data_IF_012399984779
#
_entry.id   IF_012399984779
#
_cell.length_a   1.000
_cell.length_b   1.000
_cell.length_c   1.000
_cell.angle_alpha   90.00
_cell.angle_beta   90.00
_cell.angle_gamma   90.00
#
_symmetry.space_group_name_H-M   'P 1'
#
loop_
_entity.id
_entity.type
_entity.pdbx_description
1 polymer ?
#
# COMPACT_ATOMS: atom_id res chain seq x y z
N UNK A 1 -5.16 20.84 5.81
CA UNK A 1 -4.25 21.48 5.88
C UNK A 1 -2.69 21.26 6.34
N UNK A 2 -2.71 20.77 7.11
CA UNK A 2 -1.21 19.87 7.84
C UNK A 2 -0.59 18.75 6.63
N UNK A 3 -1.70 18.35 6.13
CA UNK A 3 -1.19 17.43 5.09
C UNK A 3 -0.39 18.00 3.71
N UNK A 4 -0.75 19.07 2.88
CA UNK A 4 -0.97 20.12 2.16
C UNK A 4 1.16 20.08 2.45
N UNK A 5 1.18 20.94 3.77
CA UNK A 5 2.08 21.60 4.24
C UNK A 5 3.13 20.77 4.12
N UNK A 6 2.97 19.57 4.84
CA UNK A 6 3.89 17.95 4.99
C UNK A 6 4.39 18.04 3.44
N UNK A 7 3.75 17.66 2.59
CA UNK A 7 4.00 17.13 0.62
C UNK A 7 4.76 18.45 0.42
N UNK A 8 4.47 19.78 0.42
CA UNK A 8 5.39 20.49 0.23
C UNK A 8 6.62 21.10 0.78
N UNK A 9 6.85 19.95 2.04
CA UNK A 9 8.30 20.13 2.40
C UNK A 9 9.21 19.15 2.16
N UNK A 10 8.42 18.15 0.93
CA UNK A 10 9.43 16.74 0.65
C UNK A 10 10.64 17.76 0.03
N UNK A 11 11.65 17.67 -0.11
CA UNK A 11 13.09 18.04 -1.26
C UNK A 11 11.97 17.94 -2.91
N UNK A 12 12.58 18.44 -3.54
CA UNK A 12 12.74 18.42 -4.95
C UNK A 12 13.36 17.34 -5.20
N UNK A 13 12.69 16.23 -6.24
CA UNK A 13 13.64 15.12 -6.90
C UNK A 13 12.92 13.72 -5.89
N UNK A 14 12.76 13.73 -5.40
CA UNK A 14 11.85 12.91 -4.23
C UNK A 14 10.20 12.63 -4.86
N UNK A 15 9.85 12.01 -4.79
CA UNK A 15 8.44 11.08 -5.17
C UNK A 15 7.91 11.22 -3.74
N UNK A 16 6.87 11.92 -3.58
CA UNK A 16 5.99 11.38 -2.32
C UNK A 16 4.57 10.67 -3.39
N UNK A 17 4.21 10.00 -2.03
CA UNK A 17 2.83 8.58 -2.21
C UNK A 17 2.58 8.84 -1.02
N UNK A 18 1.02 9.02 -0.63
CA UNK A 18 -0.07 8.80 0.29
C UNK A 18 -0.61 7.57 -0.21
N UNK A 19 -1.14 6.87 1.36
CA UNK A 19 -2.03 5.58 1.55
C UNK A 19 -3.20 6.86 2.31
N UNK A 20 -4.49 6.19 1.72
CA UNK A 20 -5.61 7.06 2.38
C UNK A 20 -6.63 5.72 2.16
N UNK A 21 -8.09 6.19 2.75
CA UNK A 21 -9.00 5.64 2.62
C UNK A 21 -10.14 5.87 1.27
N UNK A 22 -9.33 7.03 0.75
CA UNK A 22 -9.78 7.58 -0.54
C UNK A 22 -11.22 8.91 -0.37
N UNK A 23 -12.01 8.57 0.74
CA UNK A 23 -12.81 9.57 1.12
C UNK A 23 -12.76 10.84 0.72
N UNK A 24 -11.86 11.23 1.05
CA UNK A 24 -11.88 12.80 1.19
C UNK A 24 -10.91 13.31 -0.21
N UNK A 25 -10.32 12.33 -1.58
CA UNK A 25 -10.04 12.63 -2.74
C UNK A 25 -10.83 13.09 -3.43
N UNK A 26 -11.97 12.86 -3.69
CA UNK A 26 -13.02 13.51 -4.37
C UNK A 26 -12.79 15.33 -4.13
N UNK A 27 -12.63 16.22 -3.10
CA UNK A 27 -12.37 17.52 -3.06
C UNK A 27 -11.15 17.79 -2.71
N UNK A 28 -10.05 16.99 -2.52
CA UNK A 28 -8.37 17.77 -2.40
C UNK A 28 -7.41 16.60 -3.65
N UNK A 29 -7.81 16.23 -4.20
CA UNK A 29 -6.70 15.47 -5.22
C UNK A 29 -6.35 16.72 -6.12
N UNK A 30 -6.74 17.60 -6.24
CA UNK A 30 -5.94 18.36 -6.92
C UNK A 30 -5.47 19.57 -6.35
N UNK A 31 -5.59 20.10 -4.94
CA UNK A 31 -4.72 20.47 -4.44
C UNK A 31 -3.24 19.60 -3.70
N UNK A 32 -3.54 18.64 -3.40
CA UNK A 32 -2.70 17.36 -3.04
C UNK A 32 -1.59 17.54 -4.31
N UNK A 33 -1.96 17.42 -5.73
CA UNK A 33 -1.51 17.09 -6.80
C UNK A 33 -0.39 18.31 -6.87
N UNK A 34 -0.73 19.71 -6.48
CA UNK A 34 -0.41 21.24 -6.61
C UNK A 34 0.70 21.01 -5.22
N UNK A 35 0.45 20.39 -4.50
CA UNK A 35 1.25 20.51 -3.37
C UNK A 35 2.55 19.55 -3.51
N UNK A 36 2.69 18.68 -4.78
CA UNK A 36 3.79 17.98 -5.25
C UNK A 36 3.01 16.50 -5.12
N UNK A 37 2.22 16.09 -4.40
CA UNK A 37 2.27 14.54 -4.33
C UNK A 37 2.56 14.09 -5.68
N UNK A 38 2.69 13.06 -5.75
CA UNK A 38 3.06 11.94 -7.25
C UNK A 38 1.88 11.09 -7.28
N UNK A 39 0.99 10.15 -6.14
CA UNK A 39 0.43 8.91 -6.76
C UNK A 39 -0.05 8.97 -5.14
N UNK A 40 -1.54 7.94 -5.47
CA UNK A 40 -1.84 7.78 -4.37
C UNK A 40 -2.04 5.97 -4.18
N UNK A 41 -1.99 5.27 -3.26
CA UNK A 41 -2.51 4.02 -3.17
C UNK A 41 -4.06 4.34 -1.92
N UNK A 42 -5.22 3.81 -2.66
CA UNK A 42 -6.36 3.68 -1.98
C UNK A 42 -6.66 2.19 -1.20
N UNK A 43 -7.06 2.23 0.13
CA UNK A 43 -7.56 1.33 0.75
C UNK A 43 -9.25 1.21 0.28
N UNK A 44 -9.24 -0.30 -0.28
CA UNK A 44 -10.56 -0.53 -0.78
C UNK A 44 -10.85 -2.10 -0.30
N UNK A 45 -11.46 -2.38 0.21
CA UNK A 45 -11.61 -3.91 0.69
C UNK A 45 -12.57 -4.60 0.18
N UNK A 46 -13.66 -3.83 -0.50
CA UNK A 46 -15.30 -4.58 -0.94
C UNK A 46 -15.62 -3.61 -1.72
N UNK A 47 -16.40 -3.54 -3.21
CA UNK A 47 -16.92 -3.28 -3.94
C UNK A 47 -18.39 -3.10 -4.12
N UNK A 48 -18.67 -4.08 -3.02
CA UNK A 48 -20.33 -3.98 -2.24
C UNK A 48 -20.51 -3.19 -0.91
N UNK A 49 -21.55 -2.52 -1.06
CA UNK A 49 -21.44 -1.53 -0.37
C UNK A 49 -22.19 -1.96 1.47
N UNK A 50 -22.48 -3.25 1.67
CA UNK A 50 -22.84 -3.70 2.58
C UNK A 50 -21.29 -4.20 3.44
N UNK A 51 -20.66 -4.92 2.38
CA UNK A 51 -19.38 -5.87 3.29
C UNK A 51 -18.51 -4.55 3.15
N UNK A 52 -18.30 -3.29 2.44
CA UNK A 52 -17.79 -2.56 2.44
C UNK A 52 -18.00 -1.55 3.95
N UNK A 53 -19.09 -1.20 4.31
CA UNK A 53 -19.78 -0.71 5.67
C UNK A 53 -19.09 -1.52 7.07
N UNK A 54 -19.51 -3.01 6.16
CA UNK A 54 -19.22 -3.75 7.52
C UNK A 54 -17.61 -3.98 7.58
N UNK A 55 -16.80 -3.75 6.57
CA UNK A 55 -15.50 -3.64 7.49
C UNK A 55 -15.14 -2.90 7.79
N UNK A 56 -15.50 -1.22 7.36
CA UNK A 56 -14.68 0.37 7.68
C UNK A 56 -15.99 0.81 8.86
N UNK A 57 -16.49 0.30 9.41
CA UNK A 57 -17.81 0.72 10.17
C UNK A 57 -18.31 1.53 10.09
N UNK A 58 -17.96 2.70 9.12
CA UNK A 58 -18.33 3.80 8.94
C UNK A 58 -18.18 4.60 7.07
N UNK A 59 -18.68 5.45 6.51
CA UNK A 59 -18.48 5.67 5.13
C UNK A 59 -19.44 4.92 4.34
N UNK A 60 -19.31 6.16 3.16
CA UNK A 60 -20.23 5.68 1.83
C UNK A 60 -18.66 5.17 0.68
N UNK A 61 -19.05 3.56 0.06
CA UNK A 61 -18.44 3.28 -1.02
C UNK A 61 -18.76 4.20 -1.87
N UNK A 62 -18.98 4.89 -2.44
CA UNK A 62 -19.48 5.94 -3.21
C UNK A 62 -18.89 7.21 -3.52
N UNK A 63 -18.31 7.48 -2.32
CA UNK A 63 -17.03 8.73 -1.60
C UNK A 63 -15.56 7.95 -1.92
N UNK A 64 -15.55 6.75 -2.33
CA UNK A 64 -14.32 6.18 -2.62
C UNK A 64 -14.17 6.37 -3.97
N UNK A 65 -15.21 5.86 -4.42
CA UNK A 65 -14.95 5.65 -5.42
C UNK A 65 -15.35 6.75 -6.60
N UNK A 66 -15.84 8.04 -5.97
CA UNK A 66 -15.66 9.88 -6.62
C UNK A 66 -13.81 9.79 -6.75
N UNK A 67 -13.34 9.14 -5.25
CA UNK A 67 -11.90 9.84 -4.73
C UNK A 67 -11.21 9.11 -5.86
N UNK A 68 -10.93 7.47 -6.46
CA UNK A 68 -10.47 7.24 -6.97
C UNK A 68 -10.54 8.47 -8.50
N UNK A 69 -11.75 8.27 -8.92
CA UNK A 69 -11.88 8.77 -9.89
C UNK A 69 -11.20 10.26 -10.19
N UNK A 70 -11.52 11.13 -9.03
CA UNK A 70 -10.73 12.45 -8.51
C UNK A 70 -8.91 12.62 -8.80
N UNK A 71 -8.69 10.98 -8.12
CA UNK A 71 -7.15 11.13 -8.03
C UNK A 71 -6.53 10.95 -9.72
N UNK A 72 -7.29 10.06 -10.58
CA UNK A 72 -6.88 10.11 -12.10
C UNK A 72 -6.83 11.65 -12.66
N UNK A 73 -8.16 12.10 -12.32
CA UNK A 73 -8.21 13.37 -13.06
C UNK A 73 -6.92 14.43 -12.39
N UNK A 74 -6.94 14.34 -11.52
CA UNK A 74 -5.54 15.28 -10.90
C UNK A 74 -4.44 14.99 -11.04
N UNK A 75 -4.31 13.93 -11.90
CA UNK A 75 -2.83 13.00 -12.12
C UNK A 75 -2.09 12.38 -11.03
N UNK A 76 -2.97 11.99 -10.22
CA UNK A 76 -2.10 11.08 -8.28
C UNK A 76 -1.97 10.01 -9.25
N UNK A 77 -0.80 9.78 -10.34
CA UNK A 77 -1.33 7.98 -10.62
C UNK A 77 0.25 7.84 -10.76
N UNK A 78 0.93 6.25 -10.60
CA UNK A 78 -0.44 5.25 -11.00
C UNK A 78 -1.11 5.15 -9.25
N UNK A 79 -2.44 4.85 -9.58
CA UNK A 79 -3.28 4.28 -8.30
C UNK A 79 -3.39 3.21 -8.05
N UNK A 80 -2.51 2.94 -6.63
CA UNK A 80 -2.95 1.77 -6.39
C UNK A 80 -4.23 1.26 -5.32
N UNK A 81 -4.92 0.57 -5.93
CA UNK A 81 -5.95 0.04 -5.40
C UNK A 81 -5.55 -1.21 -4.25
N UNK A 82 -5.61 -0.74 -2.65
CA UNK A 82 -5.02 -1.79 -2.16
C UNK A 82 -6.44 -2.87 -1.26
N UNK A 83 -6.45 -3.83 -1.67
CA UNK A 83 -7.93 -4.90 -1.28
C UNK A 83 -7.10 -5.68 0.03
N UNK A 84 -7.03 -6.01 0.83
CA UNK A 84 -6.93 -7.27 2.19
C UNK A 84 -7.95 -8.33 1.51
N UNK A 85 -7.71 -9.38 1.44
CA UNK A 85 -8.07 -10.58 1.08
C UNK A 85 -9.09 -11.14 2.53
N UNK A 86 -10.39 -11.01 2.48
CA UNK A 86 -11.08 -11.63 3.97
C UNK A 86 -11.39 -12.59 3.49
N UNK A 87 -11.46 -14.11 4.15
CA UNK A 87 -12.27 -15.22 4.04
C UNK A 87 -13.61 -15.28 4.67
N UNK A 88 -14.07 -15.59 3.35
CA UNK A 88 -15.58 -15.51 3.94
C UNK A 88 -16.69 -13.76 3.93
N UNK A 89 -16.07 -13.04 3.23
CA UNK A 89 -16.25 -12.07 3.01
C UNK A 89 -16.05 -11.33 1.54
N UNK A 90 -14.80 -10.96 1.56
CA UNK A 90 -14.69 -10.41 -0.22
C UNK A 90 -14.05 -11.42 -0.98
N UNK A 91 -13.85 -12.46 -0.79
CA UNK A 91 -13.06 -13.36 -2.01
C UNK A 91 -13.76 -13.50 -3.15
N UNK A 92 -15.64 -13.57 -3.56
CA UNK A 92 -16.08 -13.66 -4.07
C UNK A 92 -15.85 -11.95 -5.10
N UNK A 93 -15.13 -11.26 -4.56
CA UNK A 93 -15.04 -9.77 -5.51
C UNK A 93 -13.74 -9.94 -6.36
N UNK A 94 -13.26 -10.62 -5.91
CA UNK A 94 -11.53 -10.50 -6.88
C UNK A 94 -12.16 -10.58 -8.21
N UNK A 95 -12.53 -11.23 -9.47
CA UNK A 95 -12.89 -10.81 -10.63
C UNK A 95 -13.70 -9.09 -10.93
N UNK A 96 -14.41 -8.94 -9.83
CA UNK A 96 -15.08 -7.35 -9.54
C UNK A 96 -14.12 -6.07 -9.66
N UNK A 97 -12.82 -6.58 -9.15
CA UNK A 97 -11.75 -5.85 -9.16
C UNK A 97 -10.61 -5.99 -9.95
N UNK A 98 -10.99 -6.85 -10.35
CA UNK A 98 -9.89 -7.22 -11.90
C UNK A 98 -10.67 -6.46 -13.04
N UNK A 99 -12.10 -6.41 -12.70
CA UNK A 99 -12.04 -5.55 -13.65
C UNK A 99 -12.50 -4.09 -13.67
N UNK A 100 -12.51 -3.84 -12.96
CA UNK A 100 -12.55 -2.31 -12.23
C UNK A 100 -11.13 -1.54 -12.52
N UNK A 101 -9.75 -2.33 -12.59
CA UNK A 101 -9.10 -2.29 -12.88
C UNK A 101 -8.40 -2.04 -14.49
N UNK A 102 -9.13 -3.05 -14.84
CA UNK A 102 -8.81 -3.93 -16.52
C UNK A 102 -9.02 -2.46 -17.31
N UNK A 103 -8.34 -2.54 -18.62
CA UNK A 103 -8.10 -2.19 -19.49
C UNK A 103 -7.35 0.16 -18.68
N UNK A 104 -7.42 -0.06 -17.59
CA UNK A 104 -6.90 1.36 -17.54
C UNK A 104 -5.44 1.26 -16.77
N UNK A 105 -4.58 1.68 -17.14
CA UNK A 105 -3.15 1.73 -17.23
C UNK A 105 -2.76 2.97 -16.13
N UNK A 106 -3.80 3.29 -15.42
CA UNK A 106 -3.14 3.89 -13.85
C UNK A 106 -3.40 3.27 -12.80
N UNK A 107 -4.30 2.26 -12.87
CA UNK A 107 -4.60 1.56 -12.05
C UNK A 107 -4.30 0.15 -12.26
N UNK A 108 -3.77 -0.03 -10.63
CA UNK A 108 -2.59 -1.15 -9.89
C UNK A 108 -3.87 -1.95 -8.88
N UNK A 109 -4.22 -3.05 -9.13
CA UNK A 109 -4.92 -3.77 -7.74
C UNK A 109 -3.68 -4.62 -7.19
N UNK A 110 -3.51 -4.38 -5.81
CA UNK A 110 -3.09 -4.74 -5.18
C UNK A 110 -3.83 -5.95 -4.22
N UNK A 111 -3.93 -6.97 -4.06
CA UNK A 111 -4.38 -8.11 -3.32
C UNK A 111 -3.25 -8.47 -2.07
N UNK A 112 -3.54 -7.97 -0.54
CA UNK A 112 -3.08 -8.08 0.43
C UNK A 112 -3.25 -9.10 1.44
N UNK A 113 -2.52 -9.98 1.54
CA UNK A 113 -2.55 -11.33 2.29
C UNK A 113 -2.93 -10.55 4.04
N UNK A 114 -4.26 -10.95 4.92
CA UNK A 114 -4.33 -10.48 6.29
C UNK A 114 -3.67 -10.90 7.18
N UNK A 115 -2.77 -10.14 8.10
CA UNK A 115 -1.47 -11.18 8.87
C UNK A 115 -2.48 -11.84 9.98
N UNK A 116 -2.07 -13.00 9.95
CA UNK A 116 -2.71 -13.74 10.77
C UNK A 116 -1.60 -13.67 12.36
N UNK A 117 -2.04 -12.95 13.28
CA UNK A 117 -1.80 -12.62 14.52
C UNK A 117 -2.16 -13.34 15.44
N UNK A 118 -2.72 -14.60 15.32
CA UNK A 118 -3.41 -15.64 16.34
C UNK A 118 -4.38 -16.28 16.19
N UNK A 119 -4.53 -16.86 14.55
CA UNK A 119 -5.24 -17.74 14.73
C UNK A 119 -6.76 -16.72 13.75
N UNK A 120 -6.36 -15.60 12.88
CA UNK A 120 -7.63 -14.99 12.43
C UNK A 120 -8.39 -15.89 11.57
N UNK A 121 -9.76 -15.91 11.93
CA UNK A 121 -10.54 -16.86 10.95
C UNK A 121 -10.74 -16.07 9.98
N UNK A 122 -10.59 -15.03 9.55
CA UNK A 122 -10.45 -14.25 7.93
C UNK A 122 -9.25 -14.50 7.48
N UNK A 123 -8.22 -15.14 7.69
CA UNK A 123 -7.23 -15.59 7.33
C UNK A 123 -7.86 -15.88 5.64
N UNK A 124 -7.06 -15.76 4.50
CA UNK A 124 -7.43 -16.04 3.14
C UNK A 124 -5.73 -16.00 2.81
N UNK A 125 -5.14 -17.59 2.38
CA UNK A 125 -3.68 -18.08 1.74
C UNK A 125 -4.25 -17.23 0.25
N UNK A 126 -3.55 -16.49 -0.26
CA UNK A 126 -3.16 -16.25 -1.63
C UNK A 126 -2.72 -16.83 -2.92
N UNK A 127 -2.30 -18.17 -2.55
CA UNK A 127 -1.14 -18.83 -3.03
C UNK A 127 -1.89 -19.99 -4.48
N UNK A 128 -2.84 -20.36 -4.38
CA UNK A 128 -4.25 -20.77 -5.31
C UNK A 128 -4.49 -19.59 -6.18
N UNK A 129 -4.46 -18.12 -5.37
CA UNK A 129 -5.06 -17.26 -6.60
C UNK A 129 -4.14 -16.65 -7.24
N UNK A 130 -2.66 -16.50 -6.88
CA UNK A 130 -1.84 -15.82 -7.25
C UNK A 130 -1.04 -17.05 -8.67
N UNK A 131 -0.80 -18.34 -8.41
CA UNK A 131 -1.02 -19.70 -9.14
C UNK A 131 -1.69 -19.24 -10.60
N UNK A 132 -3.32 -19.15 -10.24
CA UNK A 132 -4.31 -19.11 -11.59
C UNK A 132 -3.90 -17.82 -12.15
N UNK A 133 -3.79 -16.48 -11.30
CA UNK A 133 -3.31 -15.70 -11.88
C UNK A 133 -1.71 -15.47 -13.06
N UNK A 134 -1.10 -16.06 -11.87
CA UNK A 134 0.49 -16.30 -12.68
C UNK A 134 0.42 -16.83 -13.91
N UNK A 135 -0.29 -18.24 -13.98
CA UNK A 135 -0.63 -19.28 -15.26
C UNK A 135 -0.68 -18.14 -16.47
N UNK A 136 -2.22 -17.71 -15.98
CA UNK A 136 -2.72 -16.67 -17.57
C UNK A 136 -2.66 -15.13 -18.08
N UNK A 137 -0.63 -14.89 -16.69
CA UNK A 137 -0.42 -13.42 -17.09
C UNK A 137 0.41 -13.97 -18.60
N UNK A 138 0.01 -12.45 -19.07
CA UNK A 138 0.96 -12.45 -20.46
C UNK A 138 2.29 -11.83 -19.86
N UNK A 139 2.70 -11.44 -18.98
CA UNK A 139 3.71 -10.92 -18.53
C UNK A 139 4.35 -10.82 -17.23
N UNK A 140 5.05 -11.10 -16.51
CA UNK A 140 5.38 -10.98 -14.83
C UNK A 140 6.55 -10.53 -15.11
N UNK A 141 6.48 -9.20 -13.73
CA UNK A 141 7.61 -8.51 -13.45
C UNK A 141 8.01 -8.34 -12.06
N UNK A 142 9.13 -8.50 -11.78
CA UNK A 142 9.77 -8.87 -10.15
C UNK A 142 10.06 -7.62 -10.06
N UNK A 143 9.75 -7.23 -8.83
CA UNK A 143 10.47 -5.98 -7.96
C UNK A 143 11.26 -5.78 -7.32
N UNK A 144 12.06 -4.77 -7.89
CA UNK A 144 13.43 -5.03 -6.36
C UNK A 144 13.11 -4.85 -4.93
N UNK A 145 11.83 -4.29 -4.61
CA UNK A 145 11.78 -4.64 -3.07
C UNK A 145 10.76 -5.60 -3.30
N UNK A 146 11.04 -6.19 -1.97
CA UNK A 146 9.94 -6.95 -1.44
C UNK A 146 10.14 -7.95 -2.59
N UNK A 147 11.07 -8.21 -3.64
CA UNK A 147 10.64 -9.50 -4.64
C UNK A 147 9.34 -9.46 -5.54
N UNK A 148 8.41 -8.89 -5.29
CA UNK A 148 6.64 -8.43 -5.27
C UNK A 148 6.43 -8.77 -6.98
N UNK A 149 5.63 -9.77 -7.26
CA UNK A 149 5.91 -10.04 -8.57
C UNK A 149 4.35 -8.77 -8.88
N UNK A 150 4.59 -8.21 -10.36
CA UNK A 150 3.72 -7.54 -11.07
C UNK A 150 3.11 -8.48 -11.98
N UNK A 151 1.76 -9.08 -12.18
CA UNK A 151 1.20 -9.45 -13.23
C UNK A 151 0.21 -8.75 -14.22
N UNK A 152 0.26 -8.83 -15.63
CA UNK A 152 -0.37 -8.57 -16.08
C UNK A 152 -1.26 -9.73 -16.84
N UNK A 153 -2.25 -9.25 -16.27
CA UNK A 153 -3.73 -10.33 -16.61
C UNK A 153 -4.67 -9.77 -17.17
N UNK A 154 -5.67 -10.43 -17.81
CA UNK A 154 -6.68 -9.86 -18.91
C UNK A 154 -6.53 -8.35 -19.04
N UNK A 155 -5.74 -7.94 -18.82
CA UNK A 155 -5.82 -6.04 -19.27
C UNK A 155 -5.21 -5.35 -18.03
N UNK A 156 -5.47 -5.81 -16.57
CA UNK A 156 -5.33 -5.60 -15.54
C UNK A 156 -3.71 -5.90 -14.97
N UNK A 157 -3.29 -4.91 -14.18
CA UNK A 157 -2.08 -5.03 -13.26
C UNK A 157 -2.10 -5.29 -11.94
N UNK A 158 -2.02 -6.73 -11.42
CA UNK A 158 -2.03 -7.34 -10.14
C UNK A 158 -0.77 -7.80 -9.35
N UNK A 159 -0.75 -6.96 -8.64
CA UNK A 159 0.19 -7.11 -7.42
C UNK A 159 -0.13 -7.99 -6.34
N UNK A 160 0.84 -8.79 -6.01
CA UNK A 160 0.42 -9.93 -4.61
C UNK A 160 1.45 -9.15 -3.22
N UNK A 161 0.84 -8.85 -2.60
CA UNK A 161 1.73 -8.27 -0.89
C UNK A 161 1.53 -9.66 0.08
N UNK A 162 2.12 -10.52 0.34
CA UNK A 162 2.23 -11.42 1.02
C UNK A 162 3.54 -11.06 1.53
N UNK A 163 3.44 -10.55 3.26
CA UNK A 163 4.54 -10.23 3.84
C UNK A 163 4.44 -11.61 5.41
N UNK A 164 3.37 -12.30 5.45
CA UNK A 164 3.79 -13.42 6.40
C UNK A 164 4.16 -14.54 5.96
N UNK A 165 5.23 -14.68 6.93
CA UNK A 165 5.96 -16.37 6.38
C UNK A 165 6.69 -16.10 5.70
N UNK A 166 7.48 -14.98 4.85
CA UNK A 166 8.01 -14.57 3.37
C UNK A 166 9.21 -13.86 3.87
N UNK A 167 10.30 -14.71 4.13
CA UNK A 167 11.84 -14.57 4.31
C UNK A 167 12.01 -13.61 2.71
N UNK A 168 11.61 -14.30 1.83
CA UNK A 168 12.18 -13.23 0.52
C UNK A 168 11.50 -12.05 0.47
N UNK A 169 10.41 -11.98 0.58
CA UNK A 169 9.72 -10.32 1.19
C UNK A 169 10.66 -9.83 2.21
N UNK A 170 10.90 -10.16 3.32
CA UNK A 170 11.76 -9.43 4.13
C UNK A 170 12.97 -8.80 4.04
N UNK A 171 13.14 -9.74 3.20
CA UNK A 171 15.50 -10.17 3.30
C UNK A 171 15.33 -8.63 1.59
N UNK A 172 14.28 -8.25 1.32
CA UNK A 172 14.16 -7.74 -0.16
C UNK A 172 13.68 -6.07 0.48
N UNK A 173 13.16 -5.92 1.60
CA UNK A 173 12.54 -4.96 1.99
C UNK A 173 13.65 -3.66 2.60
N UNK A 174 13.29 -2.55 1.80
CA UNK A 174 14.22 -1.29 2.06
C UNK A 174 13.67 -0.50 2.82
N UNK A 175 12.50 -0.91 3.52
CA UNK A 175 11.83 0.57 3.88
C UNK A 175 12.45 1.25 5.49
N UNK A 176 12.48 2.13 5.69
CA UNK A 176 12.47 2.87 7.16
C UNK A 176 11.39 3.55 7.01
N UNK A 177 10.75 3.83 8.17
CA UNK A 177 9.57 4.33 9.07
C UNK A 177 10.25 5.29 9.89
N UNK A 178 9.23 6.20 9.90
CA UNK A 178 9.21 7.37 11.05
C UNK A 178 8.26 7.17 11.55
N UNK A 179 8.09 7.36 12.81
CA UNK A 179 6.77 6.70 13.91
C UNK A 179 6.14 8.13 14.34
N UNK A 180 4.67 8.13 14.97
CA UNK A 180 3.98 9.11 15.20
C UNK A 180 5.08 10.23 16.27
N UNK A 181 5.65 9.40 17.38
CA UNK A 181 6.49 9.67 18.50
C UNK A 181 7.72 9.91 18.07
N UNK A 182 8.24 10.19 16.88
CA UNK A 182 9.53 10.56 16.30
C UNK A 182 10.86 9.63 16.49
N UNK A 183 10.71 8.29 16.64
CA UNK A 183 11.75 7.15 16.23
C UNK A 183 11.82 6.77 14.56
N UNK A 184 12.59 6.52 14.34
CA UNK A 184 12.87 5.82 13.07
C UNK A 184 12.65 4.01 13.29
N UNK A 185 12.45 3.16 12.60
CA UNK A 185 10.98 1.65 12.65
C UNK A 185 11.67 1.43 11.65
N UNK A 186 13.07 0.49 11.02
CA UNK A 186 13.04 -0.36 10.48
C UNK A 186 12.63 -1.56 10.14
N UNK A 187 11.79 -2.24 10.95
CA UNK A 187 10.72 -3.36 10.56
C UNK A 187 9.57 -2.50 10.77
N UNK A 188 8.32 -3.05 10.50
CA UNK A 188 6.94 -2.86 10.58
C UNK A 188 6.84 -3.85 11.93
N UNK A 189 7.05 -4.63 11.83
CA UNK A 189 6.47 -6.07 13.06
C UNK A 189 7.61 -6.32 14.03
N UNK A 190 8.68 -5.09 14.20
CA UNK A 190 9.67 -5.23 14.93
C UNK A 190 9.81 -3.95 16.01
N UNK A 191 9.23 -3.80 17.33
CA UNK A 191 9.88 -2.82 18.20
C UNK A 191 11.53 -2.38 19.27
N UNK A 192 11.84 -3.59 19.05
CA UNK A 192 13.31 -3.86 19.80
C UNK A 192 14.19 -2.99 19.27
N UNK A 193 14.22 -2.69 17.83
CA UNK A 193 15.40 -2.17 17.03
C UNK A 193 14.85 -0.43 16.91
N UNK A 194 14.08 0.02 17.21
CA UNK A 194 14.12 1.55 17.53
C UNK A 194 14.81 2.61 17.70
N UNK A 195 14.86 3.55 16.83
CA UNK A 195 16.17 4.49 17.02
C UNK A 195 15.10 6.14 17.54
N UNK A 196 15.51 6.89 18.37
CA UNK A 196 14.94 8.09 18.21
C UNK A 196 15.51 8.73 17.87
N UNK A 197 14.88 10.10 17.13
CA UNK A 197 15.48 11.29 16.71
C UNK A 197 14.88 12.19 16.46
N UNK A 198 13.68 12.43 17.92
CA UNK A 198 13.35 13.66 18.69
C UNK A 198 14.68 14.96 18.78
N UNK A 199 14.30 16.25 18.10
CA UNK A 199 15.31 17.45 17.95
C UNK A 199 16.79 17.21 17.78
N UNK A 200 16.57 15.99 16.77
CA UNK A 200 18.18 16.10 15.82
C UNK A 200 18.31 16.16 14.57
N UNK A 201 19.26 16.76 14.35
CA UNK A 201 19.36 17.58 12.72
C UNK A 201 20.75 17.04 11.93
N UNK A 202 21.24 17.56 10.88
CA UNK A 202 22.16 17.62 10.81
C UNK A 202 23.05 16.42 10.42
N UNK A 203 23.82 16.41 10.59
CA UNK A 203 25.37 14.99 10.54
C UNK A 203 24.96 14.02 11.69
N UNK A 204 24.40 14.73 13.16
CA UNK A 204 23.75 13.76 14.08
C UNK A 204 22.66 12.92 13.63
N UNK A 205 21.68 13.01 12.70
CA UNK A 205 20.53 12.77 12.67
C UNK A 205 20.60 11.79 11.01
N UNK A 206 21.79 11.87 10.22
CA UNK A 206 22.02 11.18 9.50
C UNK A 206 22.80 10.10 9.97
N UNK A 207 23.76 10.14 10.73
CA UNK A 207 24.22 8.97 12.17
C UNK A 207 23.17 8.19 12.23
N UNK A 208 22.08 8.82 13.11
CA UNK A 208 20.93 7.63 13.09
C UNK A 208 20.38 7.19 12.32
N UNK A 209 19.89 7.62 11.20
CA UNK A 209 19.46 6.82 10.26
C UNK A 209 20.58 5.93 9.49
N UNK A 210 21.98 5.85 9.50
CA UNK A 210 22.70 4.98 9.28
C UNK A 210 22.86 3.73 10.66
N UNK A 211 22.42 4.01 11.80
CA UNK A 211 22.52 2.97 12.85
C UNK A 211 21.22 2.59 12.34
N UNK A 212 20.10 2.98 12.39
CA UNK A 212 18.89 2.73 12.27
C UNK A 212 18.53 1.48 10.76
N UNK A 213 19.45 1.87 9.92
CA UNK A 213 20.01 0.96 8.84
C UNK A 213 20.41 -0.22 9.12
N UNK A 214 21.65 -0.04 9.85
CA UNK A 214 22.53 -1.30 10.28
C UNK A 214 21.66 -2.51 11.26
N UNK A 215 20.84 -1.35 12.12
CA UNK A 215 19.75 -2.55 12.78
C UNK A 215 18.51 -3.38 12.33
N UNK A 216 18.43 -3.10 10.99
CA UNK A 216 17.77 -4.18 10.44
C UNK A 216 17.96 -5.59 10.17
N UNK A 217 16.75 -5.98 10.50
CA UNK A 217 16.48 -7.39 10.93
C UNK A 217 15.51 -7.83 9.87
N UNK A 218 15.43 -8.60 9.38
CA UNK A 218 14.26 -9.27 8.92
C UNK A 218 13.38 -10.10 10.16
N UNK A 219 12.08 -9.53 9.93
CA UNK A 219 11.15 -10.28 10.70
C UNK A 219 10.99 -11.72 10.53
N UNK A 220 10.90 -11.83 9.16
CA UNK A 220 10.61 -13.71 8.55
C UNK A 220 12.04 -13.78 8.56
N UNK A 221 12.93 -15.02 8.94
CA UNK A 221 13.68 -15.49 8.67
C UNK A 221 14.06 -16.62 7.90
#
# INVERSE_FOLDING_TARGET
EDIVKIIRSVPPGNESSMTTNGTLLGSLAHDLRKAGLARVNISLDSLNPENYKSITGTGLLSDVLEGIQAARDAGLTPIKINMVLLKGINEGEIDDFIHLVSGDRHLILQIIELMDLGGCPLHADLSELEEKIALHSRKVITRRMHHRKKYCYEGAEIEFVRPWHNSDFCNHCTRMRVTSDGKLKPCLLRDDNLVDIRGKRGEELQRLFLAAAKKREPYNK
#
